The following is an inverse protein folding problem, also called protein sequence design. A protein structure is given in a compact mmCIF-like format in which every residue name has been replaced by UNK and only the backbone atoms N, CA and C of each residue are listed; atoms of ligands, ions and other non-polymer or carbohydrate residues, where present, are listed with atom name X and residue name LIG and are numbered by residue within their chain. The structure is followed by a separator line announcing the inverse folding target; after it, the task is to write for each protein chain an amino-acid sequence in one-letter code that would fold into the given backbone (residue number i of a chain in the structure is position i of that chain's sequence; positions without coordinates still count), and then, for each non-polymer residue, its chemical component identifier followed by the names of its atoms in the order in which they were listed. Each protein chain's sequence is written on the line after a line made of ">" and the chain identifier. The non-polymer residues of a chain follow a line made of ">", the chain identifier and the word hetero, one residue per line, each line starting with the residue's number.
data_IF_429283086531
#
_entry.id   IF_429283086531
#
_cell.length_a   1.000
_cell.length_b   1.000
_cell.length_c   1.000
_cell.angle_alpha   90.00
_cell.angle_beta   90.00
_cell.angle_gamma   90.00
#
_symmetry.space_group_name_H-M   'P 1'
#
loop_
_entity.id
_entity.type
_entity.pdbx_description
1 polymer ?
#
# COMPACT_ATOMS: atom_id res chain seq x y z
N UNK A 1 -3.41 -24.99 -11.62
CA UNK A 1 -2.92 -23.78 -11.83
C UNK A 1 -2.40 -23.73 -10.20
N UNK A 2 -1.36 -22.61 -10.17
CA UNK A 2 -0.62 -21.84 -8.90
C UNK A 2 -1.08 -20.33 -8.54
N UNK A 3 -1.50 -19.94 -7.80
CA UNK A 3 -1.77 -18.20 -7.68
C UNK A 3 -0.50 -18.12 -6.58
N UNK A 4 0.21 -17.30 -6.86
CA UNK A 4 1.62 -17.15 -5.89
C UNK A 4 1.64 -15.63 -5.17
N UNK A 5 0.70 -15.25 -4.65
CA UNK A 5 0.80 -13.66 -4.41
C UNK A 5 0.86 -12.54 -5.01
N UNK A 6 0.89 -11.33 -5.10
CA UNK A 6 0.89 -10.67 -5.61
C UNK A 6 1.79 -9.15 -5.02
N UNK A 7 2.39 -8.12 -6.23
CA UNK A 7 3.45 -7.02 -5.92
C UNK A 7 2.26 -6.02 -6.50
N UNK A 8 1.17 -5.89 -6.46
CA UNK A 8 -0.41 -5.61 -7.01
C UNK A 8 0.29 -3.85 -6.99
N UNK A 9 0.47 -2.97 -8.43
CA UNK A 9 0.49 -1.60 -8.70
C UNK A 9 -0.88 -1.30 -8.27
N UNK A 10 -0.68 -0.18 -7.62
CA UNK A 10 -2.38 0.93 -8.18
C UNK A 10 -1.74 2.86 -7.97
N UNK A 11 -1.73 2.64 -9.73
CA UNK A 11 -1.16 3.99 -10.14
C UNK A 11 -2.55 5.25 -9.96
N UNK A 12 -1.79 6.11 -9.86
CA UNK A 12 -2.64 7.18 -9.73
C UNK A 12 -2.17 8.68 -10.77
N UNK A 13 -2.56 8.77 -11.50
CA UNK A 13 -2.36 10.06 -12.61
C UNK A 13 -2.71 11.22 -12.21
N UNK A 14 -2.29 12.16 -12.72
CA UNK A 14 -2.99 13.78 -12.35
C UNK A 14 -4.21 13.86 -12.70
N UNK A 15 -4.75 13.63 -13.60
CA UNK A 15 -6.48 13.47 -14.11
C UNK A 15 -7.12 12.71 -13.10
N UNK A 16 -6.75 11.97 -12.14
CA UNK A 16 -7.55 11.27 -11.49
C UNK A 16 -8.42 12.10 -10.15
N UNK A 17 -9.38 10.87 -10.37
CA UNK A 17 -10.35 11.61 -9.03
C UNK A 17 -9.63 11.10 -7.43
N UNK A 18 -8.53 12.22 -7.13
CA UNK A 18 -7.57 12.10 -5.80
C UNK A 18 -8.49 11.20 -4.85
N UNK A 19 -9.44 11.67 -4.63
CA UNK A 19 -10.91 11.36 -2.91
C UNK A 19 -11.26 9.73 -3.21
N UNK A 20 -11.32 9.47 -4.77
CA UNK A 20 -12.00 7.89 -4.94
C UNK A 20 -10.59 6.97 -5.25
N UNK A 21 -9.16 8.24 -5.76
CA UNK A 21 -8.34 6.86 -5.90
C UNK A 21 -8.02 6.66 -3.84
N UNK A 22 -7.93 7.32 -3.54
CA UNK A 22 -7.64 7.36 -2.28
C UNK A 22 -8.21 6.95 -1.11
N UNK A 23 -9.51 6.84 -0.98
CA UNK A 23 -10.55 5.92 -0.89
C UNK A 23 -10.68 4.37 -1.20
N UNK A 24 -10.17 4.13 -2.58
CA UNK A 24 -9.90 2.87 -2.98
C UNK A 24 -8.34 2.18 -2.87
N UNK A 25 -7.60 3.27 -2.56
CA UNK A 25 -6.33 2.92 -2.22
C UNK A 25 -6.59 2.44 -0.62
N UNK A 26 -7.29 2.68 0.68
CA UNK A 26 -6.81 2.10 1.63
C UNK A 26 -8.22 1.23 1.84
N UNK A 27 -9.01 0.78 0.91
CA UNK A 27 -9.99 -0.45 0.29
C UNK A 27 -9.32 -1.63 0.03
N UNK A 28 -8.21 -1.21 -0.64
CA UNK A 28 -6.99 -2.87 -1.66
C UNK A 28 -5.97 -2.56 -0.24
N UNK A 29 -5.37 -1.40 -0.02
CA UNK A 29 -3.91 -1.53 0.86
C UNK A 29 -3.92 -2.03 2.06
N UNK A 30 -5.01 -1.81 2.97
CA UNK A 30 -5.82 -2.22 4.34
C UNK A 30 -6.38 -3.09 4.75
N UNK A 31 -7.79 -3.60 3.69
CA UNK A 31 -8.28 -5.06 3.75
C UNK A 31 -7.52 -5.79 4.44
N UNK A 32 -8.16 -6.75 5.88
CA UNK A 32 -7.98 -7.99 6.00
C UNK A 32 -6.26 -7.43 6.81
N UNK A 33 -5.71 -6.19 7.25
CA UNK A 33 -4.61 -5.41 7.36
C UNK A 33 -3.39 -6.11 6.18
N UNK A 34 -4.46 -5.73 5.08
CA UNK A 34 -3.01 -6.49 4.34
C UNK A 34 -2.78 -7.46 3.42
N UNK A 35 -3.41 -8.46 4.32
CA UNK A 35 -3.10 -9.92 4.06
C UNK A 35 -4.61 -10.36 2.60
N UNK A 36 -3.65 -10.01 1.85
CA UNK A 36 -4.70 -10.21 0.62
C UNK A 36 -3.92 -10.31 -0.73
N UNK A 37 -4.24 -11.83 -1.55
CA UNK A 37 -3.48 -11.53 -2.94
C UNK A 37 -3.52 -10.69 -3.84
N UNK A 38 -4.51 -9.67 -3.76
CA UNK A 38 -4.84 -8.42 -4.63
C UNK A 38 -4.24 -7.70 -3.76
N UNK A 39 -4.16 -7.24 -2.67
CA UNK A 39 -3.76 -5.95 -2.18
C UNK A 39 -2.60 -5.29 -2.84
N UNK A 40 -2.87 -4.02 -2.84
CA UNK A 40 -1.90 -2.81 -3.60
C UNK A 40 -0.95 -2.58 -2.55
N UNK A 41 0.32 -3.49 -3.24
CA UNK A 41 1.91 -3.30 -2.70
C UNK A 41 2.42 -2.30 -2.86
N UNK A 42 2.34 -1.77 -4.15
CA UNK A 42 2.84 -0.36 -4.75
C UNK A 42 2.45 0.83 -4.94
N UNK A 43 2.17 1.71 -4.28
CA UNK A 43 1.04 2.84 -4.69
C UNK A 43 2.20 4.09 -5.67
N UNK A 44 1.71 3.68 -6.49
CA UNK A 44 2.47 4.92 -7.61
C UNK A 44 1.78 6.23 -7.98
N UNK A 45 2.24 7.11 -7.89
CA UNK A 45 1.58 8.68 -7.86
C UNK A 45 2.34 9.06 -8.58
N UNK A 46 1.68 10.16 -9.81
CA UNK A 46 2.05 10.73 -10.48
C UNK A 46 2.57 12.33 -9.84
N UNK A 47 3.76 12.49 -10.31
CA UNK A 47 4.45 14.01 -9.79
C UNK A 47 3.47 15.11 -9.00
N UNK A 48 2.58 15.42 -10.26
CA UNK A 48 1.94 16.51 -9.85
C UNK A 48 1.04 16.39 -8.87
N UNK A 49 0.27 15.36 -8.86
CA UNK A 49 -0.88 14.77 -7.35
C UNK A 49 0.26 14.43 -6.37
N UNK A 50 1.19 14.14 -6.12
CA UNK A 50 1.93 13.00 -5.18
C UNK A 50 1.98 13.16 -3.91
N UNK A 51 1.76 14.43 -3.61
CA UNK A 51 2.20 15.23 -2.03
C UNK A 51 0.78 15.62 -1.35
N UNK A 52 -0.40 15.78 -2.27
CA UNK A 52 -1.63 15.98 -2.28
C UNK A 52 -1.97 14.73 -2.02
N UNK A 53 -2.45 13.89 -2.74
CA UNK A 53 -2.26 12.60 -2.52
C UNK A 53 -2.20 11.23 -1.23
N UNK A 54 -0.67 11.76 -1.28
CA UNK A 54 -0.44 11.47 0.32
C UNK A 54 -0.73 11.83 1.84
N UNK A 55 -1.37 13.01 1.39
CA UNK A 55 -1.94 13.62 2.51
C UNK A 55 -3.15 13.13 3.03
N UNK A 56 -3.59 12.96 1.55
CA UNK A 56 -5.20 12.40 1.63
C UNK A 56 -5.63 11.13 2.34
N UNK A 57 -4.56 10.14 1.38
CA UNK A 57 -3.92 8.96 2.01
C UNK A 57 -3.88 8.83 3.49
N UNK A 58 -3.06 9.49 3.89
CA UNK A 58 -2.82 9.40 5.39
C UNK A 58 -3.95 10.00 6.36
N UNK A 59 -4.30 11.23 5.81
CA UNK A 59 -5.66 11.35 6.95
C UNK A 59 -6.67 10.44 6.56
N UNK A 60 -6.96 9.35 5.59
CA UNK A 60 -8.03 8.46 5.70
C UNK A 60 -7.67 7.50 6.22
N UNK A 61 -6.30 6.72 6.33
CA UNK A 61 -5.37 5.74 7.15
C UNK A 61 -5.28 5.74 8.24
N UNK A 62 -5.42 7.10 8.75
CA UNK A 62 -5.54 7.47 10.57
C UNK A 62 -6.95 7.69 10.97
N UNK A 63 -7.68 7.16 9.79
CA UNK A 63 -9.19 6.89 10.66
C UNK A 63 -9.63 6.06 10.58
N UNK A 64 -8.70 4.84 10.23
CA UNK A 64 -8.90 3.25 10.37
C UNK A 64 -8.90 2.74 11.78
N UNK A 65 -9.55 2.40 12.51
CA UNK A 65 -9.63 1.93 13.97
C UNK A 65 -9.05 -0.01 13.86
N UNK A 66 -8.03 0.18 14.28
CA UNK A 66 -7.36 -1.19 14.53
C UNK A 66 -8.24 -1.82 16.21
N UNK A 67 -8.13 -3.06 15.85
CA UNK A 67 -8.90 -3.89 17.20
C UNK A 67 -8.89 -5.08 16.63
N UNK A 68 -9.73 -5.90 17.49
CA UNK A 68 -10.22 -7.11 17.49
C UNK A 68 -11.56 -6.99 16.54
N UNK A 69 -11.33 -7.99 14.88
CA UNK A 69 -12.23 -8.29 14.27
C UNK A 69 -13.64 -8.69 14.89
N UNK A 70 -13.87 -8.99 16.28
CA UNK A 70 -15.33 -8.95 16.67
C UNK A 70 -15.79 -7.69 17.09
N UNK A 71 -15.26 -7.10 17.03
CA UNK A 71 -15.52 -5.54 18.24
C UNK A 71 -15.99 -4.30 16.89
N UNK A 72 -17.11 -3.86 17.73
CA UNK A 72 -17.82 -3.09 16.84
C UNK A 72 -16.97 -1.38 16.52
N UNK A 73 -17.11 -1.41 14.50
CA UNK A 73 -16.51 -0.16 14.59
C UNK A 73 -15.53 -0.69 14.08
N UNK A 74 -14.30 -1.57 14.47
CA UNK A 74 -13.09 -2.24 13.89
C UNK A 74 -12.99 -1.96 12.43
N UNK A 75 -12.11 -1.22 11.37
CA UNK A 75 -11.73 -1.66 10.39
C UNK A 75 -10.20 -2.01 10.02
N UNK A 76 -9.46 -2.47 10.49
CA UNK A 76 -8.25 -3.12 10.71
C UNK A 76 -7.96 -4.14 11.84
N UNK A 77 -7.42 -5.38 11.54
CA UNK A 77 -7.59 -6.35 12.15
C UNK A 77 -6.17 -6.96 12.53
N UNK A 78 -5.47 -7.70 13.94
CA UNK A 78 -4.15 -8.15 13.60
C UNK A 78 -3.43 -8.94 12.04
N UNK A 79 -1.96 -9.10 12.40
CA UNK A 79 -1.51 -10.06 11.22
C UNK A 79 -1.58 -10.98 11.83
N UNK A 80 -1.53 -12.43 11.38
CA UNK A 80 -2.01 -13.90 11.61
C UNK A 80 -0.93 -14.03 12.25
N UNK A 81 0.35 -14.57 12.24
CA UNK A 81 1.48 -14.93 13.01
C UNK A 81 2.40 -13.70 13.47
N UNK A 82 3.20 -13.85 14.68
CA UNK A 82 4.37 -13.09 14.78
C UNK A 82 5.25 -12.79 13.20
N UNK A 83 5.94 -14.06 13.00
CA UNK A 83 6.27 -13.69 11.56
C UNK A 83 6.00 -12.85 10.78
N UNK A 84 4.63 -12.79 10.58
CA UNK A 84 3.86 -11.54 9.37
C UNK A 84 4.25 -10.18 10.14
N UNK A 85 4.07 -9.82 11.44
CA UNK A 85 4.40 -8.72 12.38
C UNK A 85 5.94 -8.28 11.59
N UNK A 86 7.00 -9.14 12.37
CA UNK A 86 8.23 -9.25 12.03
C UNK A 86 8.90 -8.80 10.34
N UNK A 87 7.80 -9.42 9.56
CA UNK A 87 8.08 -8.75 8.13
C UNK A 87 7.85 -7.38 7.81
N UNK A 88 6.47 -7.30 8.18
CA UNK A 88 5.62 -5.60 8.12
C UNK A 88 6.94 -4.56 8.66
N UNK A 89 7.67 -5.12 9.74
CA UNK A 89 8.43 -4.22 10.58
C UNK A 89 9.80 -3.63 10.03
N UNK A 90 10.38 -5.04 8.97
CA UNK A 90 11.69 -5.01 8.74
C UNK A 90 11.50 -4.24 7.62
N UNK A 91 10.44 -4.54 6.66
CA UNK A 91 10.06 -3.70 5.50
C UNK A 91 9.83 -1.83 5.60
N UNK A 92 9.34 -1.87 6.64
CA UNK A 92 9.13 -0.20 7.44
C UNK A 92 10.95 0.10 7.56
N UNK A 93 11.41 -0.44 8.52
CA UNK A 93 12.93 -0.24 8.81
C UNK A 93 13.70 0.16 7.89
N UNK A 94 13.33 -0.98 7.03
CA UNK A 94 14.87 -1.05 5.72
C UNK A 94 14.33 0.40 5.10
N UNK A 95 13.13 0.66 4.48
CA UNK A 95 12.27 2.18 3.74
C UNK A 95 12.79 3.12 4.48
N UNK A 96 13.08 3.12 5.95
CA UNK A 96 13.00 4.61 6.64
C UNK A 96 14.61 4.34 6.64
N UNK A 97 15.59 3.55 6.92
CA UNK A 97 16.53 3.20 7.20
C UNK A 97 17.45 4.12 6.36
N UNK A 98 16.72 3.85 4.75
CA UNK A 98 17.24 4.26 3.35
C UNK A 98 16.69 5.66 2.63
N UNK A 99 15.77 6.58 4.03
CA UNK A 99 15.19 7.58 3.47
C UNK A 99 13.62 7.69 3.18
N UNK A 100 13.09 6.95 3.14
CA UNK A 100 11.25 7.10 3.67
C UNK A 100 10.79 7.40 4.71
N UNK A 101 9.49 8.25 4.92
CA UNK A 101 9.69 8.62 6.01
C UNK A 101 7.80 8.23 5.99
N UNK A 102 7.65 7.84 7.19
CA UNK A 102 6.35 7.30 7.94
C UNK A 102 5.41 8.55 8.37
N UNK A 103 4.59 8.82 7.17
CA UNK A 103 3.21 9.95 7.52
C UNK A 103 2.37 9.14 8.53
N UNK A 104 1.99 8.14 8.92
CA UNK A 104 1.17 7.62 9.51
C UNK A 104 1.62 6.41 10.14
N UNK A 105 0.82 6.09 11.38
CA UNK A 105 1.36 4.59 11.63
C UNK A 105 2.80 5.33 12.96
N UNK A 106 3.85 4.51 12.75
CA UNK A 106 4.49 4.67 13.74
C UNK A 106 6.23 2.98 13.25
N UNK A 107 7.33 2.83 13.69
CA UNK A 107 8.19 2.19 12.94
C UNK A 107 8.03 0.98 14.21
N UNK A 108 7.45 0.72 14.87
CA UNK A 108 7.11 0.11 16.15
C UNK A 108 6.39 -0.68 15.59
N UNK A 109 6.12 -2.30 16.24
CA UNK A 109 4.14 -2.87 16.31
C UNK A 109 3.58 -2.04 17.72
N UNK A 110 2.32 -2.17 17.93
CA UNK A 110 1.48 -1.24 18.56
C UNK A 110 1.92 -1.71 19.70
N UNK A 111 2.04 -0.28 21.19
CA UNK A 111 1.66 -1.35 22.55
C UNK A 111 0.72 -2.33 22.75
N UNK A 112 1.18 -3.38 22.98
CA UNK A 112 0.19 -4.44 23.79
C UNK A 112 -0.45 -4.14 24.76
N UNK A 113 0.08 -2.74 25.84
CA UNK A 113 -0.60 -2.34 26.74
C UNK A 113 -1.41 -1.70 26.08
N UNK A 114 -1.98 -1.40 24.91
CA UNK A 114 -3.75 -1.07 24.51
C UNK A 114 -4.60 -2.42 24.97
N UNK A 115 -5.66 -2.09 25.80
CA UNK A 115 -6.57 -3.16 26.03
C UNK A 115 -7.40 -3.62 24.35
N UNK A 116 -7.37 -2.92 23.55
CA UNK A 116 -7.90 -3.40 22.20
C UNK A 116 -6.96 -4.08 21.19
N UNK A 117 -5.40 -3.95 21.49
CA UNK A 117 -4.71 -4.83 21.00
C UNK A 117 -3.80 -5.73 21.77
N UNK A 118 -4.06 -5.82 23.14
CA UNK A 118 -3.72 -7.03 23.73
C UNK A 118 -4.01 -8.87 23.33
N UNK A 119 -2.64 -9.09 23.38
CA UNK A 119 -2.85 -11.01 22.90
C UNK A 119 -2.53 -11.02 21.41
N UNK A 120 -2.76 -10.26 20.57
CA UNK A 120 -2.53 -10.09 19.01
C UNK A 120 -1.43 -9.52 18.59
N UNK A 121 -1.14 -9.79 16.90
CA UNK A 121 0.04 -10.16 16.52
C UNK A 121 -0.54 -8.05 15.55
N UNK A 122 -0.45 -6.76 16.26
CA UNK A 122 -1.20 -5.82 15.82
C UNK A 122 0.03 -4.69 14.99
N UNK A 123 -0.15 -4.36 14.20
CA UNK A 123 1.09 -3.48 13.50
C UNK A 123 0.17 -1.68 13.11
N UNK A 124 0.63 -0.86 13.20
CA UNK A 124 0.06 0.38 12.92
C UNK A 124 -0.21 0.13 11.32
N UNK A 125 -1.88 1.11 10.79
CA UNK A 125 -1.80 1.27 9.54
C UNK A 125 -0.54 2.01 9.10
N UNK A 126 0.26 2.04 8.11
CA UNK A 126 1.38 2.73 8.00
C UNK A 126 1.41 3.10 6.28
N UNK A 127 1.95 4.40 6.14
CA UNK A 127 1.94 5.16 5.24
C UNK A 127 3.09 5.67 5.10
N UNK A 128 4.00 5.30 3.79
CA UNK A 128 5.33 5.86 3.90
C UNK A 128 5.20 6.36 2.34
N UNK A 129 5.72 7.55 2.58
CA UNK A 129 6.57 8.73 1.56
C UNK A 129 7.89 8.50 0.79
N UNK A 130 7.67 8.76 -0.31
CA UNK A 130 9.12 9.41 -0.88
C UNK A 130 10.30 7.73 -1.04
N UNK A 131 9.07 6.87 -1.10
CA UNK A 131 10.09 5.60 -0.88
C UNK A 131 10.45 5.26 -2.31
N UNK A 132 11.73 4.60 -2.58
CA UNK A 132 12.40 4.34 -3.89
C UNK A 132 12.91 2.79 -4.48
N UNK A 133 12.92 2.44 -5.42
CA UNK A 133 13.17 0.98 -5.99
C UNK A 133 14.41 0.27 -5.30
N UNK A 134 15.14 0.92 -4.27
CA UNK A 134 15.98 0.00 -3.75
C UNK A 134 15.74 -0.57 -2.52
N UNK A 135 14.26 -0.08 -1.79
CA UNK A 135 13.76 -0.82 -0.70
C UNK A 135 12.80 -1.69 -0.64
N UNK A 136 12.93 -2.37 0.07
CA UNK A 136 12.39 -3.99 0.34
C UNK A 136 10.88 -3.82 -0.04
N UNK A 137 9.93 -3.42 0.13
CA UNK A 137 9.08 -3.12 0.30
C UNK A 137 8.63 -2.70 -1.46
N UNK A 138 9.38 -2.48 -2.51
CA UNK A 138 9.61 -1.95 -3.81
C UNK A 138 9.62 -3.68 -4.63
N UNK A 139 10.50 -4.71 -4.19
CA UNK A 139 10.90 -5.95 -4.23
C UNK A 139 9.96 -7.11 -4.06
N UNK A 140 9.34 -6.95 -2.60
CA UNK A 140 8.88 -7.78 -2.07
C UNK A 140 7.87 -7.84 -1.07
N UNK A 141 6.83 -8.59 -1.95
CA UNK A 141 4.96 -8.77 -0.84
C UNK A 141 5.20 -8.45 0.43
N UNK A 142 5.00 -7.03 0.80
CA UNK A 142 4.57 -7.15 2.37
C UNK A 142 4.11 -7.94 2.86
N UNK A 143 2.51 -7.99 2.24
CA UNK A 143 1.32 -8.81 2.98
C UNK A 143 1.19 -8.56 4.55
N UNK A 144 0.89 -6.89 4.46
CA UNK A 144 0.60 -6.61 5.93
C UNK A 144 0.12 -4.52 5.50
N UNK A 145 -0.39 -4.03 6.87
CA UNK A 145 -0.93 -2.82 6.42
C UNK A 145 -0.01 -1.80 6.56
N UNK A 146 0.75 -1.89 5.48
CA UNK A 146 1.38 -0.65 4.79
C UNK A 146 1.43 -0.24 3.17
N UNK A 147 1.57 0.91 2.87
CA UNK A 147 1.08 1.54 2.28
C UNK A 147 2.51 2.32 1.05
N UNK A 148 3.08 1.88 0.74
CA UNK A 148 4.23 2.74 0.27
C UNK A 148 4.41 3.52 -1.22
N UNK A 149 4.42 5.17 -1.10
CA UNK A 149 4.17 5.66 -2.21
C UNK A 149 5.50 6.13 -2.88
N UNK A 150 4.97 5.41 -4.37
CA UNK A 150 6.65 5.70 -5.30
C UNK A 150 6.08 6.63 -5.97
N UNK A 151 6.99 7.91 -6.72
CA UNK A 151 6.51 9.21 -7.63
C UNK A 151 7.09 8.70 -8.58
N UNK A 152 6.05 8.77 -9.95
CA UNK A 152 6.49 8.42 -11.45
C UNK A 152 6.07 9.78 -12.05
N UNK A 153 7.16 10.56 -12.87
CA UNK A 153 6.53 11.50 -14.00
C UNK A 153 5.71 11.59 -15.02
N UNK A 154 6.17 10.39 -15.93
CA UNK A 154 5.46 9.71 -17.10
C UNK A 154 4.59 8.60 -17.18
N UNK A 155 3.52 8.68 -18.23
CA UNK A 155 2.54 7.40 -18.50
C UNK A 155 3.73 6.31 -18.54
N UNK A 156 4.80 6.58 -19.15
CA UNK A 156 5.25 5.62 -19.67
C UNK A 156 6.57 4.55 -18.14
N UNK A 157 6.78 5.47 -17.31
CA UNK A 157 7.31 5.59 -16.25
C UNK A 157 6.92 4.89 -15.21
N UNK A 158 5.38 5.16 -15.37
CA UNK A 158 4.26 4.13 -14.19
C UNK A 158 4.02 2.88 -14.73
N UNK A 159 4.23 2.29 -16.13
CA UNK A 159 3.91 1.16 -16.95
C UNK A 159 5.10 0.42 -16.57
N UNK A 160 6.10 0.83 -16.59
CA UNK A 160 7.81 0.50 -16.56
C UNK A 160 7.93 0.01 -15.16
N UNK A 161 7.55 1.15 -13.71
CA UNK A 161 7.97 0.86 -12.97
C UNK A 161 6.94 -0.39 -12.14
N UNK A 162 5.05 -0.46 -12.86
CA UNK A 162 4.47 -1.26 -12.52
C UNK A 162 4.77 -2.92 -12.84
N UNK A 163 5.21 -2.71 -14.18
CA UNK A 163 5.98 -4.12 -14.68
C UNK A 163 7.31 -4.75 -14.49
N UNK A 164 8.36 -3.53 -13.23
CA UNK A 164 9.61 -4.22 -12.78
C UNK A 164 8.88 -4.94 -11.28
N UNK A 165 8.85 -5.98 -11.52
CA UNK A 165 8.49 -7.25 -10.84
C UNK A 165 8.16 -8.64 -11.24
N UNK A 166 8.44 -9.61 -10.38
CA UNK A 166 7.76 -11.18 -10.59
C UNK A 166 6.84 -11.14 -10.55
N UNK A 167 5.84 -10.48 -9.65
CA UNK A 167 4.52 -10.73 -9.83
C UNK A 167 3.64 -10.35 -11.02
N UNK A 168 2.22 -10.78 -11.10
CA UNK A 168 1.36 -10.12 -12.34
C UNK A 168 0.07 -10.66 -11.96
N UNK A 169 -0.31 -10.49 -10.46
CA UNK A 169 -1.64 -10.79 -10.21
C UNK A 169 -3.05 -10.19 -10.28
N UNK A 170 -2.85 -9.09 -9.97
CA UNK A 170 -3.62 -7.59 -10.11
C UNK A 170 -3.06 -6.84 -10.30
N UNK A 171 -3.53 -5.83 -11.26
CA UNK A 171 -2.90 -3.73 -11.31
C UNK A 171 -4.28 -3.19 -10.96
N UNK A 172 -4.19 -1.78 -10.35
CA UNK A 172 -5.23 -0.80 -10.42
C UNK A 172 -4.49 0.62 -10.77
N UNK A 173 -5.31 1.34 -11.54
CA UNK A 173 -4.93 2.45 -11.95
C UNK A 173 -6.13 3.72 -11.98
N UNK A 174 -6.27 5.04 -11.71
CA UNK A 174 -7.18 6.07 -11.69
C UNK A 174 -6.28 6.83 -12.63
N UNK A 175 -7.30 7.17 -13.72
CA UNK A 175 -7.46 8.31 -14.57
C UNK A 175 -8.34 8.58 -14.92
N UNK A 176 -8.69 10.20 -15.45
CA UNK A 176 -10.25 10.94 -16.59
C UNK A 176 -9.93 10.22 -17.88
N UNK A 177 -8.66 10.22 -18.31
CA UNK A 177 -8.04 10.19 -19.76
C UNK A 177 -8.94 8.37 -19.62
N UNK A 178 -10.42 8.56 -20.49
CA UNK A 178 -10.10 7.13 -21.25
C UNK A 178 -9.40 6.59 -22.63
N UNK A 179 -8.68 7.60 -23.59
CA UNK A 179 -7.57 6.59 -24.21
C UNK A 179 -6.68 6.55 -23.15
N UNK A 180 -6.11 6.90 -21.94
CA UNK A 180 -4.70 6.43 -20.79
C UNK A 180 -5.96 4.95 -20.71
N UNK A 181 -6.90 5.12 -20.36
CA UNK A 181 -7.15 3.47 -19.94
C UNK A 181 -7.00 2.40 -20.73
N UNK A 182 -7.15 2.86 -21.72
CA UNK A 182 -7.06 1.75 -22.95
C UNK A 182 -5.33 1.25 -22.80
N UNK A 183 -4.39 2.23 -22.98
CA UNK A 183 -2.98 2.43 -23.58
C UNK A 183 -2.38 1.80 -21.94
N UNK A 184 -2.68 1.92 -20.21
CA UNK A 184 -2.30 1.52 -19.51
C UNK A 184 -2.86 0.06 -19.22
N UNK A 185 -3.84 -0.46 -19.56
CA UNK A 185 -4.37 -1.64 -19.63
C UNK A 185 -3.71 -2.83 -20.30
N UNK A 186 -3.32 -2.19 -21.39
CA UNK A 186 -3.08 -3.44 -22.92
C UNK A 186 -1.59 -3.36 -22.66
N UNK A 187 -0.76 -2.14 -21.82
CA UNK A 187 0.73 -1.95 -21.18
C UNK A 187 1.04 -3.11 -20.29
N UNK A 188 -0.12 -3.35 -19.46
CA UNK A 188 0.18 -3.65 -18.04
C UNK A 188 0.46 -5.11 -17.85
N UNK A 189 1.51 -5.88 -17.45
CA UNK A 189 1.56 -7.54 -17.38
C UNK A 189 1.00 -8.15 -16.49
N UNK A 190 -0.46 -8.10 -16.20
CA UNK A 190 -1.28 -8.25 -15.35
C UNK A 190 -2.33 -9.31 -15.95
N UNK A 191 -3.10 -10.70 -14.84
CA UNK A 191 -4.06 -11.16 -15.21
C UNK A 191 -5.11 -10.62 -15.44
#
# INVERSE_FOLDING_TARGET
>A
SLELGGNAPFIVFDDADLEKAATAAVGSAFRNAGQTCICANRILVQDGVYDKFAELLASKVKALKLGRGTEEGVTCGPLITPAALDKVHRHVEDAVSKGATAVTGGMSPVDLSDPSCAGGYFFAPTVLRDVTPDMLCYREETFGPIAPLFRFREEADAVAMANDTEYGLAAYFYTADVGRTWRVAEALEYG
#
